data_IF_667661393155
#
_entry.id   IF_667661393155
#
_cell.length_a   1.000
_cell.length_b   1.000
_cell.length_c   1.000
_cell.angle_alpha   90.00
_cell.angle_beta   90.00
_cell.angle_gamma   90.00
#
_symmetry.space_group_name_H-M   'P 1'
#
loop_
_entity.id
_entity.type
_entity.pdbx_description
1 polymer ?
#
# COMPACT_ATOMS: atom_id res chain seq x y z
N UNK A 1 70.78 -52.62 0.10
CA UNK A 1 70.63 -53.44 -1.01
C UNK A 1 69.51 -52.68 -1.33
N UNK A 2 69.26 -52.68 -2.95
CA UNK A 2 68.75 -52.57 -4.01
C UNK A 2 67.62 -51.42 -3.98
N UNK A 3 67.44 -50.50 -4.49
CA UNK A 3 67.50 -49.65 -5.71
C UNK A 3 66.14 -50.17 -6.30
N UNK A 4 65.01 -49.07 -6.25
CA UNK A 4 64.33 -49.51 -7.31
C UNK A 4 64.20 -47.71 -7.73
N UNK A 5 64.37 -47.33 -8.83
CA UNK A 5 63.83 -45.93 -9.54
C UNK A 5 62.60 -46.58 -10.62
N UNK A 6 61.92 -45.47 -10.34
CA UNK A 6 60.35 -45.58 -10.93
C UNK A 6 60.36 -43.92 -11.82
N UNK A 7 60.77 -43.32 -12.76
CA UNK A 7 60.76 -42.15 -13.40
C UNK A 7 58.93 -42.25 -13.65
N UNK A 8 58.70 -41.31 -13.39
CA UNK A 8 57.31 -40.75 -13.68
C UNK A 8 57.46 -39.76 -14.45
N UNK A 9 56.93 -39.96 -15.91
CA UNK A 9 56.59 -38.95 -17.31
C UNK A 9 55.58 -38.09 -16.84
N UNK A 10 56.04 -36.96 -17.18
CA UNK A 10 55.38 -35.75 -16.56
C UNK A 10 54.17 -35.83 -17.78
N UNK A 11 52.90 -35.82 -17.70
CA UNK A 11 51.83 -35.68 -18.29
C UNK A 11 51.28 -34.36 -18.35
N UNK A 12 51.95 -33.41 -19.11
CA UNK A 12 51.10 -31.85 -19.04
C UNK A 12 49.98 -32.07 -19.97
N UNK A 13 48.65 -32.25 -19.48
CA UNK A 13 47.37 -31.88 -19.52
C UNK A 13 47.68 -30.08 -19.57
N UNK A 14 46.79 -29.89 -21.05
CA UNK A 14 46.88 -27.83 -21.39
C UNK A 14 45.53 -28.31 -21.19
N UNK A 15 44.72 -27.94 -19.54
CA UNK A 15 43.47 -28.11 -19.26
C UNK A 15 43.43 -26.10 -20.06
N UNK A 16 42.72 -26.17 -21.57
CA UNK A 16 41.68 -24.60 -21.69
C UNK A 16 40.61 -25.09 -21.18
N UNK A 17 40.96 -23.91 -20.25
CA UNK A 17 39.53 -22.94 -19.38
C UNK A 17 39.43 -22.38 -20.46
N UNK A 18 37.84 -22.74 -21.10
CA UNK A 18 36.99 -21.83 -21.29
C UNK A 18 36.56 -20.99 -20.25
N UNK A 19 36.80 -20.14 -20.41
CA UNK A 19 36.19 -19.16 -19.82
C UNK A 19 35.03 -18.56 -20.51
N UNK A 20 33.98 -18.98 -19.77
CA UNK A 20 32.76 -18.83 -20.56
C UNK A 20 32.89 -17.19 -19.47
N UNK A 21 32.48 -16.42 -19.81
CA UNK A 21 32.02 -14.78 -19.46
C UNK A 21 30.70 -14.57 -19.79
N UNK A 22 30.37 -15.11 -18.82
CA UNK A 22 28.43 -14.72 -17.89
C UNK A 22 29.01 -13.21 -18.18
N UNK A 23 28.39 -12.97 -19.56
CA UNK A 23 27.91 -11.85 -19.23
C UNK A 23 27.18 -11.09 -18.03
N UNK A 24 27.48 -10.57 -17.11
CA UNK A 24 26.95 -10.07 -16.04
C UNK A 24 25.79 -8.78 -16.82
N UNK A 25 24.50 -9.60 -16.29
CA UNK A 25 23.12 -8.57 -17.29
C UNK A 25 23.07 -7.51 -16.35
N UNK A 26 23.57 -6.05 -17.40
CA UNK A 26 23.87 -5.20 -16.68
C UNK A 26 22.45 -4.49 -15.59
N UNK A 27 22.74 -3.90 -14.55
CA UNK A 27 21.52 -3.73 -13.42
C UNK A 27 20.69 -2.49 -13.93
N UNK A 28 19.58 -2.76 -13.78
CA UNK A 28 18.57 -1.67 -14.37
C UNK A 28 19.24 -0.38 -13.96
N UNK A 29 20.08 -0.25 -12.57
CA UNK A 29 19.88 0.88 -12.10
C UNK A 29 21.21 1.45 -12.66
N UNK A 30 21.96 1.15 -14.00
CA UNK A 30 22.86 0.99 -15.02
C UNK A 30 22.46 2.16 -15.94
N UNK A 31 21.18 1.63 -16.60
CA UNK A 31 20.08 2.63 -17.58
C UNK A 31 20.08 3.76 -17.63
N UNK A 32 20.38 4.75 -18.64
CA UNK A 32 19.63 6.12 -18.90
C UNK A 32 18.37 6.29 -18.98
N UNK A 33 17.47 6.94 -17.81
CA UNK A 33 15.71 6.55 -18.24
C UNK A 33 15.92 8.35 -18.45
N UNK A 34 14.59 8.35 -19.33
CA UNK A 34 13.22 9.41 -19.32
C UNK A 34 12.71 9.19 -18.56
N UNK A 35 12.62 10.32 -17.61
CA UNK A 35 11.61 10.66 -16.48
C UNK A 35 10.27 10.98 -17.28
N UNK A 36 9.42 9.92 -17.27
CA UNK A 36 7.75 10.41 -18.05
C UNK A 36 6.73 11.03 -16.57
N UNK A 37 6.55 12.52 -17.24
CA UNK A 37 5.31 13.26 -16.00
C UNK A 37 4.09 11.93 -16.08
N UNK A 38 3.46 11.85 -15.08
CA UNK A 38 2.19 11.38 -14.75
C UNK A 38 0.75 12.56 -14.62
N UNK A 39 0.11 12.41 -15.60
CA UNK A 39 -0.98 13.51 -15.21
C UNK A 39 -2.11 12.84 -14.87
N UNK A 40 -2.80 13.53 -13.97
CA UNK A 40 -4.58 13.06 -12.80
C UNK A 40 -5.10 13.08 -13.82
N UNK A 41 -6.00 11.68 -14.37
CA UNK A 41 -7.05 11.54 -15.15
C UNK A 41 -8.34 11.63 -14.54
N UNK A 42 -8.77 11.43 -13.09
CA UNK A 42 -9.50 11.10 -12.38
C UNK A 42 -9.29 10.74 -10.89
N UNK A 43 -10.19 11.15 -10.43
CA UNK A 43 -9.71 11.28 -8.68
C UNK A 43 -11.70 10.72 -8.23
N UNK A 44 -11.83 9.51 -7.45
CA UNK A 44 -13.41 9.12 -6.97
C UNK A 44 -13.10 9.13 -5.87
N UNK A 45 -14.35 8.28 -5.16
CA UNK A 45 -14.29 7.90 -3.77
C UNK A 45 -14.43 8.76 -3.12
N UNK A 46 -14.51 8.41 -1.70
CA UNK A 46 -13.64 9.04 -0.59
C UNK A 46 -13.60 8.16 0.81
N UNK A 47 -11.76 8.31 0.83
CA UNK A 47 -11.06 7.74 1.88
C UNK A 47 -11.28 8.69 3.23
N UNK A 48 -11.38 8.17 4.55
CA UNK A 48 -11.38 8.74 5.59
C UNK A 48 -10.29 8.11 5.85
N UNK A 49 -9.45 8.79 6.23
CA UNK A 49 -7.79 8.64 6.76
C UNK A 49 -7.82 8.89 8.07
N UNK A 50 -7.43 7.67 9.17
CA UNK A 50 -7.44 7.63 10.31
C UNK A 50 -5.84 7.12 11.10
N UNK A 51 -4.68 7.93 11.15
CA UNK A 51 -3.76 8.03 11.38
C UNK A 51 -2.55 8.98 12.76
N UNK A 52 -3.76 9.45 13.41
CA UNK A 52 -3.45 10.61 14.16
C UNK A 52 -4.89 10.83 15.31
N UNK A 53 -4.66 10.51 16.69
CA UNK A 53 -2.87 10.25 17.06
C UNK A 53 -2.47 8.96 16.71
N UNK A 54 -1.59 8.97 15.96
CA UNK A 54 -0.46 7.60 15.43
C UNK A 54 -0.82 6.44 16.72
N UNK A 55 0.06 7.07 18.01
CA UNK A 55 0.03 6.09 19.01
C UNK A 55 -0.75 7.25 20.15
N UNK A 56 -2.00 6.30 20.47
CA UNK A 56 -3.24 6.35 21.26
C UNK A 56 -3.00 5.87 22.65
N UNK A 57 -2.83 7.21 23.56
CA UNK A 57 -2.01 7.22 25.52
C UNK A 57 -3.67 7.01 25.79
N UNK A 58 -4.74 7.16 25.95
CA UNK A 58 -5.88 7.54 25.74
C UNK A 58 -7.18 6.44 25.14
N UNK A 59 -8.17 5.95 25.38
CA UNK A 59 -9.41 5.67 25.07
C UNK A 59 -10.25 7.25 24.35
N UNK A 60 -11.02 6.77 23.43
CA UNK A 60 -11.44 8.03 22.49
C UNK A 60 -11.83 7.68 20.84
N UNK A 61 -12.24 8.63 20.34
CA UNK A 61 -12.42 9.35 19.19
C UNK A 61 -11.33 9.22 18.69
N UNK A 62 -10.56 8.58 17.63
CA UNK A 62 -9.22 8.90 16.49
C UNK A 62 -9.56 9.71 15.76
N UNK A 63 -10.51 9.41 14.87
CA UNK A 63 -10.81 10.31 13.63
C UNK A 63 -12.41 10.08 13.33
N UNK A 64 -13.41 10.97 12.75
CA UNK A 64 -14.25 10.64 11.95
C UNK A 64 -14.30 11.91 11.16
N UNK A 65 -14.34 11.60 9.88
CA UNK A 65 -15.11 12.09 8.49
C UNK A 65 -16.03 11.53 7.48
N UNK A 66 -16.31 12.85 6.88
CA UNK A 66 -17.46 12.34 5.89
C UNK A 66 -17.12 11.63 4.61
N UNK A 67 -17.88 10.73 4.38
CA UNK A 67 -18.21 9.94 3.21
C UNK A 67 -19.24 10.29 2.24
N UNK A 68 -18.92 11.10 1.42
CA UNK A 68 -19.88 11.68 -0.40
C UNK A 68 -20.67 10.28 -0.68
N UNK A 69 -21.88 10.66 -1.19
CA UNK A 69 -22.46 9.57 -2.12
C UNK A 69 -21.63 8.88 -3.27
N UNK A 70 -21.41 7.65 -3.16
CA UNK A 70 -20.63 7.04 -3.51
C UNK A 70 -20.05 5.98 -2.71
N UNK A 71 -18.55 5.59 -3.12
CA UNK A 71 -17.66 4.49 -2.79
C UNK A 71 -17.24 5.42 -1.13
N UNK A 72 -16.97 4.41 -0.14
CA UNK A 72 -16.23 5.11 0.97
C UNK A 72 -15.39 4.21 1.53
N UNK A 73 -14.21 4.92 1.60
CA UNK A 73 -12.90 3.66 2.59
C UNK A 73 -12.72 4.44 3.88
N UNK A 74 -12.74 3.81 4.95
CA UNK A 74 -11.91 4.13 6.21
C UNK A 74 -11.13 3.52 6.40
N UNK A 75 -9.86 4.02 6.53
CA UNK A 75 -8.43 3.33 6.37
C UNK A 75 -7.68 3.82 7.89
N UNK A 76 -7.23 2.81 8.79
CA UNK A 76 -7.12 3.67 9.78
C UNK A 76 -5.38 3.09 10.44
N UNK A 77 -4.53 3.36 11.07
CA UNK A 77 -3.46 2.91 11.46
C UNK A 77 -3.25 3.19 12.82
N UNK A 78 -3.25 3.10 13.69
CA UNK A 78 -2.79 3.34 15.13
C UNK A 78 -2.12 2.37 16.19
N UNK A 79 -1.56 2.56 16.96
CA UNK A 79 -0.51 1.90 18.33
C UNK A 79 -1.43 2.42 19.65
N UNK A 80 -1.29 0.80 20.22
CA UNK A 80 -2.11 0.87 21.77
C UNK A 80 -1.46 1.51 22.15
N UNK A 81 -1.32 2.60 22.97
CA UNK A 81 -0.58 3.20 24.20
C UNK A 81 -1.80 3.38 25.35
N UNK A 82 -2.85 2.73 25.20
CA UNK A 82 -3.46 3.19 26.47
C UNK A 82 -3.65 2.27 27.95
N UNK A 83 -2.40 1.86 28.04
CA UNK A 83 -2.14 1.60 29.14
C UNK A 83 -2.55 -0.04 29.59
N UNK A 84 -2.83 -1.10 28.24
CA UNK A 84 -3.60 -2.07 28.83
C UNK A 84 -4.72 -2.59 27.78
N UNK A 85 -4.96 -3.73 27.74
CA UNK A 85 -5.64 -4.22 26.22
C UNK A 85 -6.70 -3.19 25.47
N UNK A 86 -6.60 -2.88 24.60
CA UNK A 86 -7.66 -1.95 23.68
C UNK A 86 -8.39 -2.55 22.62
N UNK A 87 -9.75 -1.83 22.23
CA UNK A 87 -10.38 -2.46 21.17
C UNK A 87 -10.25 -0.87 20.03
N UNK A 88 -9.77 -1.15 18.69
CA UNK A 88 -9.96 -0.32 17.72
C UNK A 88 -11.44 -0.57 16.96
N UNK A 89 -12.27 0.24 16.87
CA UNK A 89 -13.37 -0.25 16.01
C UNK A 89 -13.46 1.12 15.23
N UNK A 90 -14.29 0.47 14.08
CA UNK A 90 -15.29 1.52 12.80
C UNK A 90 -15.92 1.63 13.10
N UNK A 91 -16.77 3.08 12.94
CA UNK A 91 -18.38 2.87 12.64
C UNK A 91 -18.62 4.30 11.91
N UNK A 92 -20.09 4.22 11.85
CA UNK A 92 -20.75 4.86 11.26
C UNK A 92 -21.40 5.79 11.64
N UNK A 93 -22.04 7.14 10.96
CA UNK A 93 -23.01 7.86 11.43
C UNK A 93 -24.02 8.95 10.50
N UNK A 94 -25.38 9.09 10.76
CA UNK A 94 -25.78 9.34 9.90
C UNK A 94 -26.66 10.48 10.76
N UNK A 95 -27.04 11.73 10.40
CA UNK A 95 -28.15 12.71 10.74
C UNK A 95 -29.50 11.90 10.29
N UNK A 96 -29.84 11.10 9.65
CA UNK A 96 -30.88 10.68 8.74
C UNK A 96 -31.38 9.31 8.91
N UNK A 97 -31.58 8.62 9.09
CA UNK A 97 -31.99 7.21 8.28
C UNK A 97 -31.93 6.71 7.24
N UNK A 98 -31.10 5.83 6.86
CA UNK A 98 -30.32 5.24 5.68
C UNK A 98 -29.79 3.84 5.83
N UNK A 99 -29.80 3.72 4.85
CA UNK A 99 -29.00 2.39 4.77
C UNK A 99 -27.73 2.16 3.77
N UNK A 100 -26.72 1.85 4.15
CA UNK A 100 -25.20 2.06 3.86
C UNK A 100 -24.54 0.08 3.58
N UNK A 101 -24.30 0.00 2.54
CA UNK A 101 -24.02 -1.36 2.52
C UNK A 101 -21.88 -1.34 2.81
N UNK A 102 -22.02 -1.89 3.63
CA UNK A 102 -20.52 -2.56 3.99
C UNK A 102 -20.29 -3.51 2.71
N UNK A 103 -18.83 -3.24 1.99
CA UNK A 103 -18.51 -3.45 0.96
C UNK A 103 -16.97 -4.88 1.21
N UNK A 104 -16.60 -4.31 2.26
CA UNK A 104 -14.90 -4.90 2.55
C UNK A 104 -15.06 -4.58 3.91
N UNK A 105 -14.28 -5.43 5.22
CA UNK A 105 -13.38 -5.15 6.12
C UNK A 105 -12.25 -6.10 5.82
N UNK A 106 -11.14 -5.56 6.04
CA UNK A 106 -9.82 -6.07 5.77
C UNK A 106 -8.97 -5.11 7.19
N UNK A 107 -8.04 -6.72 7.32
CA UNK A 107 -7.23 -5.77 8.49
C UNK A 107 -5.36 -6.54 8.32
N UNK A 108 -4.58 -6.06 8.32
CA UNK A 108 -3.20 -6.87 8.79
C UNK A 108 -3.61 -7.10 10.28
N UNK A 109 -2.70 -8.43 10.58
CA UNK A 109 -2.16 -8.84 11.52
C UNK A 109 -1.58 -7.78 12.52
N UNK A 110 -2.42 -7.96 13.87
CA UNK A 110 -1.80 -6.45 14.93
C UNK A 110 -0.38 -7.13 15.49
N UNK A 111 0.29 -6.27 15.05
CA UNK A 111 2.02 -6.39 15.80
C UNK A 111 2.84 -5.36 16.24
N UNK A 112 3.59 -5.13 17.11
CA UNK A 112 4.69 -4.34 16.90
C UNK A 112 5.77 -4.11 15.66
N UNK A 113 5.37 -4.81 15.03
CA UNK A 113 6.54 -5.00 13.69
C UNK A 113 5.47 -4.41 12.51
N UNK A 114 5.43 -3.05 12.26
CA UNK A 114 4.56 -1.77 11.70
C UNK A 114 4.84 -2.45 9.96
N UNK A 115 5.98 -2.68 9.25
CA UNK A 115 6.27 -2.71 8.24
C UNK A 115 5.01 -3.94 7.78
N UNK A 116 5.59 -5.17 8.11
CA UNK A 116 4.71 -6.22 7.89
C UNK A 116 3.14 -6.30 7.85
N UNK A 117 2.56 -5.58 8.80
CA UNK A 117 1.22 -5.40 9.31
C UNK A 117 0.69 -4.43 7.77
N UNK A 118 1.30 -3.90 7.59
CA UNK A 118 1.28 -2.86 6.49
C UNK A 118 0.90 -3.20 5.14
N UNK A 119 1.88 -4.32 4.99
CA UNK A 119 2.56 -4.81 3.92
C UNK A 119 1.64 -6.29 4.29
N UNK A 120 0.79 -6.84 4.78
CA UNK A 120 0.10 -8.40 4.99
C UNK A 120 -1.77 -7.31 4.29
N UNK A 121 -1.98 -6.04 5.01
CA UNK A 121 -2.84 -5.26 4.47
C UNK A 121 -3.25 -4.84 3.00
N UNK A 122 -1.98 -4.86 2.69
CA UNK A 122 -1.61 -4.31 1.31
C UNK A 122 -2.33 -5.56 0.18
N UNK A 123 -1.69 -6.71 0.70
CA UNK A 123 -1.65 -8.05 0.05
C UNK A 123 -3.32 -8.56 0.36
N UNK A 124 -3.90 -8.59 1.29
CA UNK A 124 -5.38 -9.36 1.32
C UNK A 124 -6.27 -8.33 0.55
N UNK A 125 -5.69 -6.82 0.83
CA UNK A 125 -6.69 -6.08 -0.54
C UNK A 125 -6.91 -6.09 -1.73
N UNK A 126 -5.17 -6.39 -2.53
CA UNK A 126 -4.93 -6.59 -3.54
C UNK A 126 -6.32 -8.11 -3.76
N UNK A 127 -5.96 -9.12 -3.24
CA UNK A 127 -6.24 -9.99 -3.45
C UNK A 127 -7.53 -10.49 -3.34
N UNK A 128 -8.21 -9.19 -2.93
CA UNK A 128 -10.02 -9.62 -2.91
C UNK A 128 -10.27 -10.10 -1.05
N UNK A 129 -9.64 -9.83 -0.05
CA UNK A 129 -10.36 -11.22 0.74
C UNK A 129 -11.21 -10.56 1.53
N UNK A 130 -12.15 -10.78 2.31
CA UNK A 130 -13.41 -10.61 2.93
C UNK A 130 -14.21 -9.26 2.33
N UNK A 131 -14.01 -9.33 0.79
CA UNK A 131 -15.22 -9.29 0.02
C UNK A 131 -16.53 -9.43 0.31
N UNK A 132 -17.44 -8.79 1.60
CA UNK A 132 -18.68 -9.49 2.01
C UNK A 132 -19.34 -8.08 1.93
N UNK A 133 -20.52 -8.37 0.95
CA UNK A 133 -21.78 -7.47 0.84
C UNK A 133 -22.69 -7.10 1.66
N UNK A 134 -23.01 -6.43 3.03
CA UNK A 134 -23.56 -5.97 4.23
C UNK A 134 -24.74 -5.20 3.58
N UNK A 135 -25.97 -5.04 4.24
CA UNK A 135 -26.17 -3.92 4.33
C UNK A 135 -26.46 -3.47 5.87
N UNK A 136 -26.65 -2.28 6.22
CA UNK A 136 -26.39 -1.86 7.54
C UNK A 136 -27.57 -0.69 7.74
N UNK A 137 -28.67 -0.61 8.26
CA UNK A 137 -29.02 0.49 8.80
C UNK A 137 -28.88 1.26 9.56
N UNK A 138 -28.41 2.12 9.34
CA UNK A 138 -28.69 3.71 10.39
C UNK A 138 -29.38 4.44 10.75
N UNK A 139 -29.38 4.80 11.97
CA UNK A 139 -30.32 5.39 12.83
C UNK A 139 -30.09 6.86 12.71
N UNK A 140 -30.80 7.81 13.09
CA UNK A 140 -30.58 9.29 13.21
C UNK A 140 -29.53 9.49 14.46
N UNK A 141 -28.28 10.26 14.40
CA UNK A 141 -27.68 10.50 15.50
C UNK A 141 -26.50 9.25 16.39
N UNK A 142 -26.98 8.15 16.30
CA UNK A 142 -26.47 6.53 16.87
C UNK A 142 -25.30 6.32 15.63
N UNK A 143 -24.25 6.20 16.77
CA UNK A 143 -22.95 5.53 16.30
C UNK A 143 -23.29 3.82 15.70
N UNK A 144 -23.29 3.32 14.74
CA UNK A 144 -23.16 1.66 14.68
C UNK A 144 -21.68 1.44 14.35
N UNK A 145 -21.54 0.71 14.90
CA UNK A 145 -20.35 -0.64 14.94
C UNK A 145 -20.72 -0.93 13.57
N UNK A 146 -19.31 -0.86 12.54
CA UNK A 146 -19.23 -1.46 11.48
C UNK A 146 -18.20 -2.80 11.25
N UNK A 147 -16.76 -2.89 12.22
CA UNK A 147 -16.25 -3.47 12.72
C UNK A 147 -15.41 -3.34 13.63
N UNK A 148 -15.46 -3.96 14.08
CA UNK A 148 -14.33 -4.86 15.49
C UNK A 148 -12.67 -5.16 15.15
N UNK A 149 -11.38 -4.76 15.45
CA UNK A 149 -10.35 -5.01 14.30
C UNK A 149 -9.69 -6.24 15.37
N UNK A 150 -10.02 -6.65 16.68
CA UNK A 150 -9.50 -7.74 17.07
C UNK A 150 -10.60 -8.54 18.17
N UNK A 151 -11.42 -9.08 18.54
CA UNK A 151 -12.25 -9.65 19.13
C UNK A 151 -11.40 -9.96 20.92
N UNK A 152 -10.06 -10.03 20.74
CA UNK A 152 -9.23 -10.31 21.82
C UNK A 152 -8.69 -9.28 22.34
N UNK A 153 -8.59 -8.37 21.96
CA UNK A 153 -8.41 -7.03 22.39
C UNK A 153 -6.74 -6.66 21.64
N UNK A 154 -6.57 -5.51 21.44
CA UNK A 154 -4.95 -5.05 20.51
C UNK A 154 -3.74 -4.94 21.70
N UNK A 155 -2.96 -5.49 22.09
CA UNK A 155 -2.26 -5.41 23.15
C UNK A 155 -1.48 -3.88 22.83
N UNK A 156 -1.06 -3.70 24.09
CA UNK A 156 -0.32 -2.68 24.24
C UNK A 156 0.77 -2.59 23.44
N UNK A 157 1.46 -1.55 22.91
CA UNK A 157 2.70 -1.87 22.13
C UNK A 157 2.24 -1.29 20.84
N UNK A 158 0.78 -2.43 20.66
CA UNK A 158 0.73 -3.27 19.38
C UNK A 158 0.02 -2.44 17.76
N UNK A 159 0.83 -2.06 16.86
CA UNK A 159 -0.07 -1.25 15.53
C UNK A 159 -1.20 -2.29 14.97
N UNK A 160 -2.37 -1.56 15.19
CA UNK A 160 -3.58 -1.97 14.10
C UNK A 160 -3.58 -1.10 13.09
N UNK A 161 -3.65 -2.00 11.78
CA UNK A 161 -4.19 -1.08 10.75
C UNK A 161 -5.00 -1.78 10.04
N UNK A 162 -5.95 -1.23 9.14
CA UNK A 162 -7.16 -2.02 8.12
C UNK A 162 -7.96 -1.15 7.83
N UNK A 163 -9.10 -1.48 6.88
CA UNK A 163 -10.21 -0.84 5.90
C UNK A 163 -11.14 -1.13 6.08
N UNK A 164 -12.33 -0.21 6.20
CA UNK A 164 -13.31 -1.26 5.99
C UNK A 164 -14.00 0.08 4.62
N UNK A 165 -14.83 -0.74 3.58
CA UNK A 165 -15.33 0.24 2.31
C UNK A 165 -17.07 0.13 2.48
N UNK A 166 -17.50 1.18 1.80
CA UNK A 166 -19.02 0.95 1.90
C UNK A 166 -19.27 1.66 0.33
N UNK A 167 -20.23 1.39 0.64
CA UNK A 167 -21.76 2.28 -0.86
C UNK A 167 -22.24 2.94 -0.02
N UNK A 168 -22.39 4.31 0.44
CA UNK A 168 -23.70 5.14 0.15
C UNK A 168 -24.45 5.72 -0.57
N UNK A 169 -25.77 6.42 -0.48
CA UNK A 169 -26.49 6.69 -1.62
C UNK A 169 -26.32 8.62 -0.58
N UNK A 170 -26.74 8.52 0.36
CA UNK A 170 -26.38 9.65 0.75
C UNK A 170 -25.26 10.28 2.12
N UNK A 171 -24.92 11.19 2.06
CA UNK A 171 -23.64 11.92 3.39
C UNK A 171 -23.58 10.87 4.42
N UNK A 172 -22.42 10.09 4.96
CA UNK A 172 -22.72 9.45 6.29
C UNK A 172 -21.23 9.54 6.40
N UNK A 173 -20.65 9.57 7.83
CA UNK A 173 -19.89 9.88 8.63
C UNK A 173 -18.95 8.79 9.13
N UNK A 174 -17.79 8.25 8.54
CA UNK A 174 -16.86 7.15 9.17
C UNK A 174 -16.03 7.37 10.29
N UNK A 175 -15.75 6.81 11.50
CA UNK A 175 -15.07 7.06 12.21
C UNK A 175 -14.60 5.85 12.85
N UNK A 176 -12.65 6.27 13.44
CA UNK A 176 -12.56 5.39 14.10
C UNK A 176 -12.38 5.53 15.82
N UNK A 177 -12.42 4.36 16.92
CA UNK A 177 -12.48 5.00 18.04
C UNK A 177 -11.49 3.89 18.44
N UNK A 178 -10.69 4.11 19.55
CA UNK A 178 -9.72 3.09 20.48
C UNK A 178 -10.64 2.97 22.00
N UNK A 179 -10.94 1.96 22.17
CA UNK A 179 -11.69 1.75 23.62
C UNK A 179 -11.06 0.79 24.53
N UNK A 180 -11.06 1.02 25.66
CA UNK A 180 -10.76 -0.23 26.65
C UNK A 180 -11.46 -1.59 25.97
N UNK A 181 -10.73 -2.56 26.07
CA UNK A 181 -11.51 -4.09 26.04
C UNK A 181 -12.72 -4.26 26.76
N UNK A 182 -14.00 -4.91 26.27
CA UNK A 182 -15.19 -5.12 26.83
C UNK A 182 -15.70 -6.10 25.70
N UNK A 183 -17.39 -6.61 27.10
CA UNK A 183 -18.14 -7.33 25.84
C UNK A 183 -18.45 -5.94 24.47
N UNK A 184 -19.42 -6.27 23.60
CA UNK A 184 -20.24 -5.55 22.62
C UNK A 184 -21.08 -4.17 22.92
N UNK A 185 -21.71 -4.67 24.51
CA UNK A 185 -23.01 -3.67 25.39
C UNK A 185 -21.46 -2.26 25.56
N UNK A 186 -20.94 -3.05 26.71
CA UNK A 186 -19.68 -1.94 26.85
C UNK A 186 -19.07 -0.94 25.95
N UNK A 187 -18.50 -1.83 25.22
CA UNK A 187 -18.01 -1.31 23.89
C UNK A 187 -18.77 -0.03 22.79
N UNK A 188 -19.98 -1.02 22.96
CA UNK A 188 -21.31 0.60 22.28
C UNK A 188 -21.64 1.72 23.23
N UNK A 189 -21.91 1.45 24.35
CA UNK A 189 -21.39 2.12 25.39
C UNK A 189 -20.52 3.37 25.77
N UNK A 190 -19.20 2.84 25.43
CA UNK A 190 -17.94 3.75 25.89
C UNK A 190 -18.00 4.10 24.50
N UNK A 191 -18.13 3.64 22.99
CA UNK A 191 -18.29 4.65 22.18
C UNK A 191 -19.56 5.76 21.73
N UNK A 192 -20.74 5.61 22.70
CA UNK A 192 -21.75 6.48 22.88
C UNK A 192 -21.34 8.01 23.81
N UNK A 193 -20.19 7.77 24.47
CA UNK A 193 -19.67 8.70 25.67
C UNK A 193 -18.15 9.36 24.90
N UNK A 194 -17.61 8.19 24.08
CA UNK A 194 -16.37 8.59 23.85
C UNK A 194 -16.25 10.37 23.11
N UNK A 195 -14.90 10.62 23.43
CA UNK A 195 -14.41 12.29 23.34
C UNK A 195 -13.38 11.65 21.69
N UNK A 196 -13.11 12.92 21.24
CA UNK A 196 -12.32 13.27 20.24
C UNK A 196 -11.17 13.03 21.10
N UNK A 197 -10.26 12.48 20.46
CA UNK A 197 -8.63 12.81 20.66
C UNK A 197 -7.83 13.99 20.00
N UNK A 198 -7.12 14.64 21.46
CA UNK A 198 -6.57 15.93 20.01
C UNK A 198 -5.40 15.21 19.11
N UNK A 199 -4.95 16.06 18.17
CA UNK A 199 -4.31 15.58 17.09
C UNK A 199 -2.77 15.40 17.94
N UNK A 200 -1.66 14.43 17.40
CA UNK A 200 -0.35 14.56 17.56
C UNK A 200 0.30 15.16 16.72
N UNK A 201 1.85 15.05 16.87
CA UNK A 201 2.41 16.07 15.86
C UNK A 201 2.54 15.52 14.31
N UNK A 202 2.09 14.18 14.31
CA UNK A 202 2.49 13.38 12.84
C UNK A 202 0.93 14.36 12.04
N UNK A 203 -0.04 14.51 13.22
CA UNK A 203 -1.60 15.48 11.96
C UNK A 203 -1.76 14.60 10.50
N UNK A 204 -1.63 13.33 10.53
CA UNK A 204 -1.82 12.50 9.74
C UNK A 204 -3.31 11.88 9.57
N UNK A 205 -4.08 12.69 9.53
CA UNK A 205 -6.08 12.02 9.16
C UNK A 205 -6.78 13.18 8.79
N UNK A 206 -7.66 12.79 7.71
CA UNK A 206 -8.21 13.91 6.67
C UNK A 206 -9.36 12.92 5.52
N UNK A 207 -9.93 13.71 5.29
CA UNK A 207 -10.88 13.02 4.23
C UNK A 207 -10.23 13.84 2.95
N UNK A 208 -9.74 12.56 1.81
CA UNK A 208 -9.55 12.43 0.48
C UNK A 208 -9.71 12.18 -0.41
N UNK A 209 -9.62 11.86 -1.66
CA UNK A 209 -10.05 11.05 -3.16
C UNK A 209 -9.41 9.59 -2.18
N UNK A 210 -10.32 8.30 -2.25
CA UNK A 210 -10.02 7.09 -2.31
C UNK A 210 -9.16 6.73 -3.27
N UNK A 211 -9.27 6.78 -4.67
CA UNK A 211 -9.05 6.40 -5.87
C UNK A 211 -8.39 7.66 -6.94
N UNK A 212 -7.10 7.52 -7.37
CA UNK A 212 -6.17 8.55 -8.13
C UNK A 212 -6.11 7.60 -9.51
N UNK A 213 -6.32 8.16 -10.49
CA UNK A 213 -5.89 7.76 -12.32
C UNK A 213 -5.10 8.35 -12.64
N UNK A 214 -3.80 8.11 -13.12
CA UNK A 214 -2.95 8.60 -13.11
C UNK A 214 -2.18 8.09 -14.94
N UNK A 215 -1.60 8.69 -15.45
CA UNK A 215 -1.78 8.42 -17.14
C UNK A 215 -0.22 8.82 -17.39
N UNK A 216 1.03 8.72 -18.36
CA UNK A 216 1.66 9.49 -19.24
C UNK A 216 1.41 9.38 -20.55
N UNK A 217 1.66 10.25 -21.12
CA UNK A 217 1.98 10.43 -22.55
C UNK A 217 2.33 9.28 -23.21
N UNK A 218 1.78 9.10 -24.82
CA UNK A 218 2.58 7.77 -25.01
C UNK A 218 4.29 7.43 -24.81
N UNK A 219 4.88 6.72 -24.78
CA UNK A 219 6.05 6.48 -24.73
C UNK A 219 6.64 5.89 -25.92
N UNK A 220 7.23 6.09 -26.85
CA UNK A 220 8.16 5.51 -27.76
C UNK A 220 9.09 5.09 -27.65
N UNK A 221 9.49 3.52 -27.40
CA UNK A 221 10.46 2.81 -27.12
C UNK A 221 11.57 3.32 -27.83
N UNK A 222 11.43 3.06 -29.08
CA UNK A 222 12.85 3.69 -29.71
C UNK A 222 13.93 4.95 -29.22
N UNK A 223 12.94 5.56 -28.22
CA UNK A 223 14.08 6.74 -27.25
C UNK A 223 14.45 5.96 -26.20
N UNK A 224 14.68 4.43 -26.06
CA UNK A 224 15.62 3.97 -24.50
C UNK A 224 14.09 3.61 -23.46
N UNK A 225 15.15 3.67 -22.55
CA UNK A 225 14.62 2.90 -21.33
C UNK A 225 13.66 4.81 -20.72
N UNK A 226 12.49 4.15 -20.16
CA UNK A 226 11.65 5.43 -19.27
C UNK A 226 11.08 4.74 -17.74
N UNK A 227 11.10 5.66 -17.14
CA UNK A 227 10.35 5.61 -15.68
C UNK A 227 9.29 6.46 -15.60
N UNK A 228 8.58 6.17 -14.75
CA UNK A 228 7.41 6.91 -14.16
C UNK A 228 7.70 6.31 -12.52
N UNK A 229 7.09 7.37 -11.93
CA UNK A 229 7.23 7.78 -10.43
C UNK A 229 5.79 8.41 -9.61
N UNK A 230 5.91 7.36 -8.38
CA UNK A 230 4.50 8.06 -7.70
C UNK A 230 5.46 8.21 -6.16
N UNK A 231 4.92 9.47 -6.00
CA UNK A 231 5.16 10.50 -4.76
C UNK A 231 6.26 11.70 -4.84
N UNK A 232 7.10 11.43 -6.15
CA UNK A 232 7.84 12.46 -6.37
C UNK A 232 7.41 13.18 -7.72
N UNK A 233 7.20 12.39 -8.84
CA UNK A 233 6.77 12.87 -10.21
C UNK A 233 5.29 13.69 -10.06
N UNK A 234 4.53 13.13 -9.38
CA UNK A 234 3.11 13.53 -8.39
C UNK A 234 3.28 13.54 -6.97
N UNK A 235 2.72 15.00 -6.50
CA UNK A 235 2.97 15.36 -5.79
C UNK A 235 1.63 14.14 -4.22
N UNK A 236 2.18 14.53 -2.98
CA UNK A 236 1.14 13.79 -2.33
C UNK A 236 -0.33 14.42 -2.42
N UNK A 237 -1.44 13.55 -1.86
CA UNK A 237 -2.50 14.33 -1.75
C UNK A 237 -3.18 14.88 -0.90
N UNK A 238 -3.92 16.10 -0.93
CA UNK A 238 -3.94 17.27 -0.18
C UNK A 238 -5.57 16.80 0.24
N UNK A 239 -6.12 17.14 1.17
CA UNK A 239 -7.32 17.14 1.76
C UNK A 239 -7.24 17.27 3.06
N UNK A 240 -8.61 17.08 3.92
CA UNK A 240 -9.17 18.20 5.27
C UNK A 240 -9.12 17.34 6.48
N UNK A 241 -8.67 17.54 7.67
CA UNK A 241 -8.86 17.25 8.35
C UNK A 241 -10.82 17.45 9.44
N UNK A 242 -11.60 16.96 8.98
CA UNK A 242 -12.86 17.82 8.96
C UNK A 242 -12.87 17.62 10.84
N UNK A 243 -12.02 17.14 11.69
CA UNK A 243 -12.40 17.38 12.91
C UNK A 243 -11.84 18.92 13.59
N UNK A 244 -10.62 19.29 13.00
CA UNK A 244 -9.60 20.61 13.32
C UNK A 244 -10.04 21.53 11.98
N UNK A 245 -10.97 21.40 11.10
CA UNK A 245 -11.48 22.42 10.11
C UNK A 245 -9.80 22.95 9.17
N UNK A 246 -8.61 21.89 9.52
CA UNK A 246 -7.48 22.22 9.06
C UNK A 246 -6.84 21.43 7.59
N UNK A 247 -6.27 22.17 6.40
CA UNK A 247 -6.04 21.31 5.44
C UNK A 247 -5.06 20.38 5.81
N UNK A 248 -4.82 19.26 5.27
CA UNK A 248 -4.09 18.34 5.01
C UNK A 248 -3.25 17.31 4.70
N UNK A 249 -1.83 17.18 4.26
CA UNK A 249 -1.44 16.33 3.49
C UNK A 249 -1.24 15.12 3.88
N UNK A 250 -1.84 13.62 3.22
CA UNK A 250 -1.07 12.53 3.53
C UNK A 250 0.38 12.17 2.88
N UNK A 251 0.90 12.55 3.65
CA UNK A 251 2.63 12.32 3.36
C UNK A 251 2.66 10.71 2.91
N UNK A 252 2.96 10.13 2.26
CA UNK A 252 2.86 8.73 1.94
C UNK A 252 1.53 8.27 0.55
N UNK A 253 0.27 8.68 1.25
CA UNK A 253 -1.04 8.48 0.28
C UNK A 253 -1.61 7.19 0.49
N UNK A 254 -1.10 6.90 2.12
CA UNK A 254 -2.06 5.94 2.50
C UNK A 254 -3.19 5.68 2.59
N UNK A 255 -3.61 4.45 2.39
CA UNK A 255 -5.12 4.21 2.24
C UNK A 255 -5.40 4.55 0.53
N UNK A 256 -4.80 5.46 -0.37
CA UNK A 256 -5.31 6.08 -1.55
C UNK A 256 -4.78 4.19 -2.48
N UNK A 257 -5.47 4.34 -3.29
CA UNK A 257 -5.83 3.25 -4.24
C UNK A 257 -5.39 4.27 -5.53
N UNK A 258 -4.05 4.03 -5.79
CA UNK A 258 -2.97 4.24 -7.52
C UNK A 258 -3.65 3.42 -8.43
N UNK A 259 -4.19 3.66 -9.92
CA UNK A 259 -4.47 2.98 -10.72
C UNK A 259 -3.78 4.00 -11.79
N UNK A 260 -2.37 3.53 -12.21
CA UNK A 260 -0.96 3.96 -13.26
C UNK A 260 -1.50 3.03 -14.75
N UNK A 261 -1.97 4.02 -15.74
CA UNK A 261 -1.44 3.38 -16.77
C UNK A 261 -0.65 3.74 -17.82
N UNK A 262 0.17 2.59 -17.99
CA UNK A 262 1.57 3.77 -18.71
C UNK A 262 1.34 2.98 -20.15
N UNK A 263 1.17 4.14 -20.97
CA UNK A 263 0.46 4.01 -22.50
C UNK A 263 2.35 3.87 -23.24
N UNK A 264 2.18 2.66 -24.21
CA UNK A 264 3.53 3.07 -24.93
C UNK A 264 3.39 2.65 -26.05
N UNK A 265 4.18 2.92 -26.95
CA UNK A 265 4.55 1.99 -28.61
C UNK A 265 6.01 1.80 -28.52
N UNK A 266 5.94 0.87 -29.82
CA UNK A 266 7.33 0.38 -30.36
C UNK A 266 6.94 -1.19 -30.73
N UNK A 267 7.95 -2.03 -31.11
CA UNK A 267 7.99 -3.48 -31.13
C UNK A 267 8.78 -4.45 -30.47
N UNK A 268 8.63 -5.51 -29.68
CA UNK A 268 9.27 -6.15 -29.08
C UNK A 268 8.51 -6.05 -27.65
N UNK A 269 10.06 -6.41 -27.12
CA UNK A 269 9.73 -6.37 -24.83
C UNK A 269 10.25 -5.93 -24.63
N UNK A 270 10.16 -5.50 -23.01
CA UNK A 270 10.63 -4.37 -21.94
C UNK A 270 10.11 -5.01 -20.71
N UNK A 271 11.61 -5.07 -20.04
CA UNK A 271 11.22 -5.85 -18.73
C UNK A 271 11.20 -4.45 -17.72
N UNK A 272 9.83 -4.45 -16.60
CA UNK A 272 9.72 -4.05 -15.74
C UNK A 272 10.07 -4.07 -14.23
N UNK A 273 11.07 -2.98 -14.10
CA UNK A 273 11.36 -3.62 -12.55
C UNK A 273 10.33 -2.38 -11.32
N UNK A 274 10.74 -2.54 -10.24
CA UNK A 274 9.96 -1.41 -9.25
C UNK A 274 11.23 -1.08 -8.25
N UNK A 275 11.53 0.10 -8.24
CA UNK A 275 12.40 0.46 -7.49
C UNK A 275 12.32 1.63 -6.46
N UNK A 276 12.45 1.17 -4.56
CA UNK A 276 11.95 2.36 -3.73
C UNK A 276 13.16 2.83 -3.82
N UNK A 277 12.79 4.46 -3.32
CA UNK A 277 13.30 5.66 -3.37
C UNK A 277 13.28 6.40 -2.02
N UNK A 278 12.05 6.34 -1.55
CA UNK A 278 11.59 6.93 -0.30
C UNK A 278 12.45 6.36 1.25
N UNK A 279 12.82 5.19 0.81
CA UNK A 279 13.67 4.12 1.89
C UNK A 279 12.92 2.60 1.76
N UNK A 280 12.18 2.23 2.91
CA UNK A 280 11.94 0.89 2.81
C UNK A 280 10.84 0.73 2.36
N UNK A 281 10.92 -0.12 1.58
CA UNK A 281 9.19 -0.54 1.10
C UNK A 281 9.02 -1.66 0.78
N UNK A 282 7.59 -2.18 1.41
CA UNK A 282 6.81 -3.74 1.73
C UNK A 282 5.64 -3.42 1.04
N UNK A 283 5.22 -4.52 0.17
CA UNK A 283 3.68 -3.90 -0.26
C UNK A 283 3.11 -5.21 -1.31
N UNK A 284 2.31 -4.70 -2.38
CA UNK A 284 1.79 -5.57 -3.35
C UNK A 284 1.70 -4.65 -4.34
N UNK A 285 1.77 -4.71 -5.48
CA UNK A 285 1.45 -4.57 -6.98
C UNK A 285 0.47 -5.19 -7.82
N UNK A 286 -0.28 -4.85 -8.03
CA UNK A 286 -1.23 -5.69 -9.31
C UNK A 286 -0.74 -5.23 -10.68
N UNK A 287 -0.27 -6.05 -12.00
CA UNK A 287 0.46 -5.63 -13.11
C UNK A 287 -0.53 -6.52 -14.52
N UNK A 288 -1.02 -5.62 -15.71
CA UNK A 288 -1.40 -6.41 -16.26
C UNK A 288 -1.17 -5.30 -17.47
N UNK A 289 -1.60 -6.34 -18.49
CA UNK A 289 -2.11 -5.80 -19.72
C UNK A 289 -3.74 -5.23 -20.25
N UNK A 290 -4.55 -5.85 -19.15
CA UNK A 290 -5.91 -5.53 -19.21
C UNK A 290 -5.97 -4.62 -17.55
N UNK A 291 -7.10 -3.68 -17.62
CA UNK A 291 -7.35 -3.32 -16.13
C UNK A 291 -8.15 -4.30 -15.25
N UNK A 292 -8.48 -5.52 -15.59
CA UNK A 292 -9.07 -6.53 -15.09
C UNK A 292 -8.55 -7.47 -14.59
N UNK A 293 -7.78 -7.98 -15.61
CA UNK A 293 -6.97 -9.39 -15.27
C UNK A 293 -5.83 -8.88 -14.96
N UNK A 294 -5.00 -8.11 -14.26
CA UNK A 294 -4.30 -7.87 -13.55
C UNK A 294 -3.59 -9.29 -12.34
N UNK A 295 -2.19 -9.58 -12.33
CA UNK A 295 -1.43 -10.87 -11.63
C UNK A 295 -0.89 -9.41 -10.10
N UNK A 296 -0.78 -10.40 -9.48
CA UNK A 296 -0.68 -10.09 -8.04
C UNK A 296 0.88 -10.23 -8.10
N UNK A 297 1.91 -9.27 -7.36
CA UNK A 297 3.22 -9.16 -7.31
C UNK A 297 3.46 -8.33 -5.62
N UNK A 298 4.22 -9.67 -5.16
CA UNK A 298 4.10 -9.10 -3.22
C UNK A 298 5.89 -8.73 -3.06
N UNK A 299 6.28 -8.26 -2.63
CA UNK A 299 7.92 -7.38 -2.89
C UNK A 299 8.44 -8.40 -2.04
N UNK A 300 7.79 -8.84 -0.60
CA UNK A 300 8.44 -9.82 0.23
C UNK A 300 8.89 -11.81 -0.72
N UNK A 301 7.84 -11.86 -1.08
CA UNK A 301 8.24 -13.27 -2.26
C UNK A 301 9.14 -13.30 -2.80
N UNK A 302 9.72 -12.42 -3.59
CA UNK A 302 10.79 -12.63 -4.74
C UNK A 302 12.01 -12.37 -3.95
N UNK A 303 12.07 -12.04 -3.27
CA UNK A 303 13.75 -11.30 -2.64
C UNK A 303 14.24 -12.41 -1.45
N UNK A 304 13.29 -12.99 -0.51
CA UNK A 304 13.71 -13.90 0.40
C UNK A 304 13.93 -12.51 1.66
N UNK A 305 13.29 -11.89 1.44
CA UNK A 305 13.60 -10.60 2.46
C UNK A 305 11.80 -9.70 2.68
N UNK A 306 12.02 -9.48 3.80
CA UNK A 306 10.70 -8.94 4.52
C UNK A 306 10.23 -7.90 3.51
N UNK A 307 11.41 -6.86 3.33
CA UNK A 307 11.49 -5.66 2.43
C UNK A 307 12.29 -4.88 1.70
N UNK A 308 12.27 -4.45 0.75
CA UNK A 308 13.41 -4.02 -0.51
C UNK A 308 13.42 -2.17 -0.26
N UNK A 309 14.81 -1.56 -0.40
CA UNK A 309 15.13 -0.11 -0.54
C UNK A 309 15.69 0.47 0.86
N UNK A 310 15.72 -0.18 1.55
CA UNK A 310 16.38 -0.15 2.97
C UNK A 310 17.15 1.23 3.05
N UNK A 311 16.41 2.14 2.59
CA UNK A 311 17.14 3.61 2.70
C UNK A 311 18.18 3.92 1.33
N UNK A 312 18.29 3.42 0.49
CA UNK A 312 19.08 3.36 -0.67
C UNK A 312 17.84 3.22 -2.26
N UNK A 313 18.58 3.83 -3.10
CA UNK A 313 18.44 3.74 -4.37
C UNK A 313 18.74 2.48 -4.83
N UNK A 314 19.58 1.33 -4.35
CA UNK A 314 19.69 0.46 -4.78
C UNK A 314 19.24 -0.98 -4.82
N UNK A 315 18.86 -0.56 -4.13
CA UNK A 315 17.09 -2.12 -4.01
C UNK A 315 16.10 -1.97 -5.43
N UNK A 316 16.05 -2.85 -6.02
CA UNK A 316 14.92 -3.34 -7.05
C UNK A 316 14.31 -4.23 -6.89
N UNK A 317 12.90 -4.56 -7.54
CA UNK A 317 12.31 -5.76 -8.11
C UNK A 317 12.07 -6.29 -9.32
N UNK A 318 11.77 -7.74 -9.99
CA UNK A 318 11.39 -7.39 -11.35
C UNK A 318 10.37 -8.35 -11.03
N UNK A 319 9.48 -7.15 -12.34
CA UNK A 319 7.97 -7.77 -12.53
C UNK A 319 7.85 -8.24 -13.60
N UNK A 320 8.81 -9.20 -14.43
CA UNK A 320 8.79 -9.55 -15.51
C UNK A 320 8.77 -8.77 -16.64
N UNK A 321 8.45 -9.66 -18.12
CA UNK A 321 8.58 -8.95 -19.28
C UNK A 321 7.31 -8.45 -20.14
N UNK A 322 7.28 -7.47 -20.13
CA UNK A 322 6.01 -7.22 -21.33
C UNK A 322 5.87 -6.64 -22.61
N UNK A 323 4.91 -7.34 -23.30
CA UNK A 323 4.77 -6.61 -24.73
C UNK A 323 4.93 -5.25 -25.18
N UNK A 324 6.18 -4.39 -25.86
CA UNK A 324 6.12 -3.11 -26.47
C UNK A 324 4.35 -2.90 -27.01
N UNK A 325 3.77 -1.44 -27.52
CA UNK A 325 2.37 -1.43 -28.04
C UNK A 325 1.34 -1.81 -26.85
N UNK A 326 1.69 -2.46 -25.89
CA UNK A 326 0.54 -2.76 -25.29
C UNK A 326 0.49 -1.31 -23.98
N UNK A 327 -0.53 -1.53 -23.33
CA UNK A 327 -0.89 -0.51 -22.07
C UNK A 327 -0.52 -1.08 -21.16
N UNK A 328 0.27 -1.21 -20.09
CA UNK A 328 0.61 -2.14 -19.09
C UNK A 328 -0.45 -0.88 -17.85
N UNK A 329 -1.09 -1.51 -16.98
CA UNK A 329 -2.14 -1.30 -15.76
C UNK A 329 -1.23 -1.61 -14.76
N UNK A 330 -1.10 -1.01 -13.88
CA UNK A 330 -0.53 -0.74 -12.48
C UNK A 330 -1.29 -0.45 -11.13
N UNK A 331 -1.90 -1.12 -10.21
CA UNK A 331 -2.91 -1.01 -9.04
C UNK A 331 -2.23 -1.34 -7.96
N UNK A 332 -1.91 -0.22 -6.64
CA UNK A 332 -1.64 -0.63 -5.79
C UNK A 332 -2.36 0.45 -4.98
N UNK A 333 -2.07 0.52 -3.37
CA UNK A 333 -2.27 1.08 -2.32
C UNK A 333 -0.97 1.20 -1.38
N UNK A 334 -0.47 2.38 -1.14
CA UNK A 334 1.12 2.56 -0.27
C UNK A 334 0.29 1.79 1.09
N UNK A 335 1.32 0.64 1.40
CA UNK A 335 1.23 -0.32 2.44
C UNK A 335 1.64 0.66 3.73
N UNK A 336 1.28 0.74 4.40
CA UNK A 336 1.13 1.08 5.91
C UNK A 336 3.06 1.06 6.16
N UNK A 337 3.80 1.68 6.70
CA UNK A 337 5.04 2.41 7.38
C UNK A 337 5.26 1.88 5.84
N UNK A 338 5.44 1.86 4.82
CA UNK A 338 6.58 1.67 3.52
C UNK A 338 6.61 3.35 2.99
N UNK A 339 7.59 4.04 2.52
CA UNK A 339 7.57 4.65 2.21
C UNK A 339 7.42 4.88 0.77
N UNK A 340 6.87 6.26 -0.22
CA UNK A 340 7.18 7.13 -1.07
C UNK A 340 8.44 7.55 -1.16
N UNK A 341 8.91 8.36 -2.10
CA UNK A 341 8.51 7.70 -3.93
C UNK A 341 9.09 6.13 -4.20
N UNK A 342 8.41 5.63 -4.81
CA UNK A 342 8.50 4.27 -5.25
C UNK A 342 8.62 4.64 -7.37
N UNK A 343 9.74 4.18 -7.81
CA UNK A 343 9.45 4.20 -9.50
C UNK A 343 9.36 3.05 -9.71
N UNK A 344 8.51 2.91 -10.87
CA UNK A 344 8.55 1.85 -12.01
C UNK A 344 9.90 1.90 -13.72
N UNK A 345 10.12 1.20 -13.44
CA UNK A 345 11.73 1.03 -14.30
C UNK A 345 11.12 0.42 -15.85
N UNK A 346 11.35 1.14 -17.01
CA UNK A 346 10.79 0.22 -18.22
C UNK A 346 12.20 0.03 -19.22
N UNK A 347 12.74 -0.90 -18.86
CA UNK A 347 13.90 -0.96 -19.96
C UNK A 347 13.89 -2.08 -20.85
N UNK A 348 13.94 -1.74 -22.65
CA UNK A 348 13.92 -2.14 -23.37
C UNK A 348 14.50 -3.70 -23.41
N UNK A 349 14.01 -4.81 -23.80
CA UNK A 349 15.11 -5.91 -23.99
C UNK A 349 16.38 -5.57 -25.42
N UNK A 350 17.25 -5.69 -25.02
CA UNK A 350 18.66 -5.58 -26.18
C UNK A 350 18.44 -6.65 -26.97
N UNK A 351 18.25 -6.40 -28.25
CA UNK A 351 17.74 -7.61 -29.77
C UNK A 351 19.15 -7.88 -29.75
#
# INVERSE_FOLDING_TARGET
>A
MSLFKKSIQSLTAAMMMAGGFTAFAASPLDETYTTLPLTQTKAEGTLVFSDCPEYADQPGILYEGTVKPGEGRLYYYHVNETGGPARVLVYAKSDKKQNITVTRRVKGDASSSYIPTGATLSFREAVGEEQNKETVKLLPGEKTILYDDDEGGVAEEDLVSGMVEIETKKPVSLGTAILPDGDTKDLQKALDTALPLPPDTHEMRGTFAKDIYLENENWDFTKGAAEISVGNSFPFQKGKDEMSHVERENTGDYGITYHVTFHNSGSGKYNLYINAQGGVYMGTFQIGTHPRLLRVYRTDDKLGKHWFGNGTESDYISCGTWDMGKDLYIRFIPAGAAYLPIRFLMVPEKQ
#
